data_IF_725956693045
#
_entry.id   IF_725956693045
#
_cell.length_a   1.000
_cell.length_b   1.000
_cell.length_c   1.000
_cell.angle_alpha   90.00
_cell.angle_beta   90.00
_cell.angle_gamma   90.00
#
_symmetry.space_group_name_H-M   'P 1'
#
loop_
_entity.id
_entity.type
_entity.pdbx_description
1 polymer ?
#
# COMPACT_ATOMS: atom_id res chain seq x y z
N UNK A 1 -27.10 35.52 20.79
CA UNK A 1 -26.33 35.60 19.38
C UNK A 1 -24.48 35.40 19.56
N UNK A 2 -23.51 35.99 20.58
CA UNK A 2 -22.38 35.45 20.73
C UNK A 2 -22.31 34.12 21.09
N UNK A 3 -22.63 33.39 22.10
CA UNK A 3 -22.54 31.50 22.37
C UNK A 3 -23.12 30.73 20.85
N UNK A 4 -23.70 31.09 20.35
CA UNK A 4 -24.32 30.64 19.02
C UNK A 4 -23.20 30.68 18.22
N UNK A 5 -22.83 31.73 17.52
CA UNK A 5 -21.76 31.97 16.61
C UNK A 5 -20.07 30.98 17.11
N UNK A 6 -20.31 31.02 18.33
CA UNK A 6 -19.11 30.36 19.18
C UNK A 6 -19.05 28.99 18.85
N UNK A 7 -20.47 28.14 18.90
CA UNK A 7 -20.43 26.87 18.90
C UNK A 7 -20.46 26.30 17.46
N UNK A 8 -20.81 27.22 16.61
CA UNK A 8 -20.80 26.90 15.18
C UNK A 8 -19.27 26.89 14.74
N UNK A 9 -18.55 28.41 15.12
CA UNK A 9 -17.36 28.42 15.07
C UNK A 9 -16.33 26.71 15.53
N UNK A 10 -16.72 26.17 16.59
CA UNK A 10 -16.10 24.79 17.17
C UNK A 10 -16.26 23.40 16.17
N UNK A 11 -17.62 23.60 15.82
CA UNK A 11 -18.07 22.42 15.15
C UNK A 11 -17.07 22.82 14.07
N UNK A 12 -17.09 23.89 12.91
CA UNK A 12 -16.44 23.88 11.81
C UNK A 12 -15.17 23.75 11.95
N UNK A 13 -13.95 23.63 12.94
CA UNK A 13 -12.96 23.93 13.56
C UNK A 13 -12.89 22.06 13.47
N UNK A 14 -13.82 21.30 14.10
CA UNK A 14 -13.95 20.03 13.81
C UNK A 14 -13.87 18.98 13.09
N UNK A 15 -14.74 19.39 11.23
CA UNK A 15 -14.91 19.03 10.41
C UNK A 15 -13.47 19.63 9.57
N UNK A 16 -12.96 20.30 10.13
CA UNK A 16 -11.31 20.73 8.97
C UNK A 16 -10.21 19.73 9.66
N UNK A 17 -10.23 19.07 10.52
CA UNK A 17 -9.25 17.76 10.63
C UNK A 17 -10.02 16.53 10.52
N UNK A 18 -11.02 16.58 9.50
CA UNK A 18 -11.03 15.37 8.76
C UNK A 18 -9.62 15.00 7.99
N UNK A 19 -9.08 13.80 8.55
CA UNK A 19 -8.03 13.36 7.71
C UNK A 19 -7.91 13.09 6.25
N UNK A 20 -6.88 13.63 5.46
CA UNK A 20 -6.66 12.93 4.42
C UNK A 20 -6.56 11.87 3.70
N UNK A 21 -7.60 11.10 3.89
CA UNK A 21 -7.42 9.33 3.57
C UNK A 21 -6.88 9.67 2.69
N UNK A 22 -5.59 9.20 2.35
CA UNK A 22 -4.98 8.97 0.77
C UNK A 22 -6.00 7.73 0.36
N UNK A 23 -6.86 8.01 -1.06
CA UNK A 23 -7.67 7.03 -1.30
C UNK A 23 -6.53 6.44 -2.34
N UNK A 24 -6.46 5.27 -2.65
CA UNK A 24 -5.80 4.58 -3.86
C UNK A 24 -6.46 5.18 -5.14
N UNK A 25 -5.82 4.76 -6.32
CA UNK A 25 -6.25 5.28 -7.50
C UNK A 25 -7.47 4.43 -7.38
N UNK A 26 -8.50 5.01 -8.47
CA UNK A 26 -9.57 3.71 -8.60
C UNK A 26 -9.45 3.60 -10.74
N UNK A 27 -10.00 2.85 -11.12
CA UNK A 27 -9.91 2.28 -12.29
C UNK A 27 -10.54 3.22 -13.63
N UNK A 28 -9.50 3.34 -14.07
CA UNK A 28 -9.68 4.63 -15.37
C UNK A 28 -8.68 5.85 -15.08
N UNK A 29 -8.14 6.12 -13.83
CA UNK A 29 -7.04 7.04 -13.30
C UNK A 29 -5.96 6.42 -14.07
N UNK A 30 -5.08 7.76 -14.20
CA UNK A 30 -3.80 7.58 -14.84
C UNK A 30 -3.07 8.38 -13.87
N UNK A 31 -2.26 7.38 -13.54
CA UNK A 31 -0.95 7.32 -13.02
C UNK A 31 0.47 7.26 -13.42
N UNK A 32 1.18 8.11 -12.83
CA UNK A 32 2.68 8.37 -13.22
C UNK A 32 3.52 8.04 -12.45
N UNK A 33 4.84 7.04 -12.60
CA UNK A 33 5.58 6.43 -11.67
C UNK A 33 6.58 7.64 -11.48
N UNK A 34 7.48 8.54 -10.48
CA UNK A 34 7.91 9.79 -9.98
C UNK A 34 9.07 9.12 -9.54
N UNK A 35 9.39 7.77 -9.15
CA UNK A 35 10.86 7.72 -8.97
C UNK A 35 11.01 6.54 -8.24
N UNK A 36 11.98 5.33 -8.91
CA UNK A 36 11.94 3.85 -8.69
C UNK A 36 12.89 3.41 -7.36
N UNK A 37 12.49 2.46 -6.89
CA UNK A 37 13.50 1.71 -6.28
C UNK A 37 14.83 1.20 -6.83
N UNK A 38 15.85 1.00 -5.84
CA UNK A 38 17.07 0.21 -6.33
C UNK A 38 17.55 -0.88 -7.06
N UNK A 39 18.25 -0.90 -7.64
CA UNK A 39 19.19 -2.23 -8.37
C UNK A 39 19.17 -2.87 -7.47
N UNK A 40 18.69 -4.63 -7.62
CA UNK A 40 18.99 -5.97 -6.90
C UNK A 40 19.41 -6.81 -7.63
N UNK A 41 20.72 -7.13 -7.28
CA UNK A 41 21.19 -8.32 -8.13
C UNK A 41 21.27 -9.66 -7.31
N UNK A 42 21.01 -10.77 -8.67
CA UNK A 42 20.14 -12.21 -8.62
C UNK A 42 20.83 -13.54 -8.54
N UNK A 43 22.36 -12.74 -8.92
CA UNK A 43 23.60 -13.77 -9.80
C UNK A 43 23.56 -14.26 -10.49
N UNK A 44 22.91 -14.39 -11.61
CA UNK A 44 22.83 -14.29 -12.90
C UNK A 44 23.62 -13.11 -13.84
N UNK A 45 24.61 -12.29 -13.34
CA UNK A 45 25.02 -10.77 -13.33
C UNK A 45 24.34 -10.08 -13.98
N UNK A 46 22.76 -10.04 -13.98
CA UNK A 46 21.72 -9.45 -13.99
C UNK A 46 21.21 -8.48 -12.89
N UNK A 47 21.43 -7.07 -13.32
CA UNK A 47 20.75 -6.00 -12.06
C UNK A 47 19.45 -5.41 -12.62
N UNK A 48 18.34 -6.00 -11.93
CA UNK A 48 17.14 -5.77 -12.21
C UNK A 48 16.48 -4.21 -10.83
N UNK A 49 15.91 -3.65 -11.63
CA UNK A 49 15.41 -2.39 -10.88
C UNK A 49 13.69 -3.25 -9.71
N UNK A 50 13.84 -2.82 -8.59
CA UNK A 50 12.60 -3.09 -7.61
C UNK A 50 13.02 -2.68 -6.57
N UNK A 51 12.07 -2.68 -5.41
CA UNK A 51 11.97 -1.91 -4.47
C UNK A 51 10.86 -0.93 -4.34
N UNK A 52 10.66 -0.03 -3.30
CA UNK A 52 9.61 0.85 -3.31
C UNK A 52 9.29 1.54 -4.71
N UNK A 53 8.06 1.87 -5.87
CA UNK A 53 7.93 2.90 -6.71
C UNK A 53 6.62 3.71 -6.12
N UNK A 54 7.24 5.11 -6.12
CA UNK A 54 6.09 6.06 -5.45
C UNK A 54 5.68 6.91 -7.22
N UNK A 55 4.39 6.71 -6.79
CA UNK A 55 3.19 7.14 -7.97
C UNK A 55 2.77 8.63 -7.44
N UNK A 56 2.31 8.97 -8.25
CA UNK A 56 1.23 9.93 -8.63
C UNK A 56 -0.13 10.03 -9.18
N UNK A 57 -1.11 10.21 -8.78
CA UNK A 57 -2.06 10.61 -9.53
C UNK A 57 -2.23 11.66 -10.43
N UNK A 58 -2.44 11.26 -11.42
CA UNK A 58 -2.56 12.54 -12.33
C UNK A 58 -3.35 13.92 -11.85
N UNK A 59 -5.11 12.59 -12.15
CA UNK A 59 -6.15 13.76 -11.78
C UNK A 59 -6.11 14.67 -10.39
N UNK A 60 -5.73 13.50 -9.22
CA UNK A 60 -5.86 14.80 -7.87
C UNK A 60 -4.23 14.83 -7.56
N UNK A 61 -3.59 14.39 -8.35
CA UNK A 61 -1.97 14.93 -7.33
C UNK A 61 -1.47 14.27 -6.37
N UNK A 62 -2.25 13.04 -5.84
CA UNK A 62 -1.90 12.17 -4.91
C UNK A 62 -0.96 11.73 -5.49
N UNK A 63 -0.06 11.22 -3.98
CA UNK A 63 0.79 9.93 -4.58
C UNK A 63 0.54 8.86 -3.32
N UNK A 64 1.13 7.61 -4.07
CA UNK A 64 0.82 6.43 -2.94
C UNK A 64 2.07 5.72 -3.73
N UNK A 65 2.74 4.67 -2.70
CA UNK A 65 3.78 4.09 -3.16
C UNK A 65 3.49 2.20 -3.28
N UNK A 66 4.38 1.65 -4.03
CA UNK A 66 4.39 0.53 -4.48
C UNK A 66 5.53 -0.25 -4.32
N UNK A 67 4.97 -1.84 -4.51
CA UNK A 67 6.10 -2.62 -4.77
C UNK A 67 5.93 -3.69 -6.26
N UNK A 68 6.62 -3.54 -7.16
CA UNK A 68 6.24 -4.76 -8.45
C UNK A 68 5.58 -6.40 -8.41
N UNK A 69 5.09 -6.13 -8.93
CA UNK A 69 4.10 -7.75 -8.78
C UNK A 69 5.36 -8.73 -9.76
N UNK A 70 5.37 -8.27 -11.07
CA UNK A 70 5.98 -9.14 -11.89
C UNK A 70 7.07 -8.82 -11.91
N UNK A 71 8.54 -9.64 -12.31
CA UNK A 71 9.78 -9.40 -12.28
C UNK A 71 10.07 -9.16 -13.77
N UNK A 72 9.19 -9.68 -15.18
CA UNK A 72 9.58 -9.72 -16.55
C UNK A 72 8.63 -8.83 -17.34
N UNK A 73 7.76 -7.65 -16.52
CA UNK A 73 7.33 -6.60 -17.29
C UNK A 73 8.07 -5.38 -16.64
N UNK A 74 7.99 -4.49 -17.86
CA UNK A 74 8.35 -3.25 -17.47
C UNK A 74 7.64 -2.23 -16.92
N UNK A 75 7.90 -0.97 -16.67
CA UNK A 75 7.53 -0.07 -16.02
C UNK A 75 8.34 1.27 -16.77
N UNK A 76 8.03 1.85 -17.25
CA UNK A 76 9.08 3.34 -17.70
C UNK A 76 8.94 4.55 -17.29
N UNK A 77 10.08 5.23 -16.77
CA UNK A 77 9.59 6.71 -16.17
C UNK A 77 9.34 7.58 -17.39
N UNK A 78 8.38 8.40 -17.01
CA UNK A 78 7.63 9.79 -17.71
C UNK A 78 6.30 9.39 -18.68
N UNK A 79 6.01 7.64 -18.47
CA UNK A 79 4.82 7.40 -19.38
C UNK A 79 3.73 7.39 -18.34
N UNK A 80 2.63 7.71 -18.43
CA UNK A 80 1.59 7.42 -17.84
C UNK A 80 0.74 6.05 -17.91
N UNK A 81 0.41 5.43 -17.05
CA UNK A 81 -0.75 4.43 -16.87
C UNK A 81 -1.61 3.84 -16.51
N UNK A 82 -2.80 3.60 -17.19
CA UNK A 82 -4.13 3.58 -17.09
C UNK A 82 -4.60 2.83 -15.86
N UNK A 83 -5.29 2.18 -14.48
CA UNK A 83 -5.33 1.79 -14.01
C UNK A 83 -6.39 1.01 -14.29
N UNK A 84 -6.17 -0.32 -14.88
CA UNK A 84 -7.25 -0.89 -15.61
C UNK A 84 -8.18 -2.27 -14.60
N UNK A 85 -7.28 -2.37 -13.69
CA UNK A 85 -8.99 -2.54 -12.41
C UNK A 85 -7.82 -2.59 -11.19
N UNK A 86 -8.55 -3.58 -9.99
CA UNK A 86 -7.78 -3.24 -9.09
C UNK A 86 -8.29 -4.45 -7.97
N UNK A 87 -7.42 -6.16 -7.42
CA UNK A 87 -7.70 -7.23 -6.90
C UNK A 87 -7.39 -7.17 -6.14
N UNK A 88 -7.49 -8.58 -5.31
CA UNK A 88 -6.66 -9.36 -4.35
C UNK A 88 -6.65 -10.47 -4.54
N UNK A 89 -7.08 -10.92 -5.81
CA UNK A 89 -7.01 -12.37 -6.28
C UNK A 89 -6.41 -12.91 -6.69
N UNK A 90 -4.91 -12.14 -7.21
CA UNK A 90 -3.77 -12.73 -7.72
C UNK A 90 -2.40 -12.48 -6.93
N UNK A 91 -2.51 -12.12 -5.81
CA UNK A 91 -1.43 -12.28 -4.83
C UNK A 91 -1.75 -13.30 -4.03
N UNK A 92 -0.51 -14.10 -3.62
CA UNK A 92 -0.11 -14.92 -2.39
C UNK A 92 -0.57 -14.61 -1.37
N UNK A 93 -0.81 -15.54 -0.28
CA UNK A 93 -1.01 -15.17 1.56
C UNK A 93 0.08 -14.50 1.84
N UNK A 94 0.96 -15.03 1.58
CA UNK A 94 2.69 -14.96 2.03
C UNK A 94 3.04 -13.41 1.78
N UNK A 95 2.94 -13.21 0.37
CA UNK A 95 3.05 -11.72 -0.24
C UNK A 95 2.14 -10.72 0.66
N UNK A 96 1.17 -11.44 0.84
CA UNK A 96 -0.39 -10.36 1.36
C UNK A 96 0.13 -10.11 3.06
N UNK A 97 0.55 -10.84 3.39
CA UNK A 97 0.82 -11.14 4.79
C UNK A 97 2.06 -9.86 5.17
N UNK A 98 2.94 -10.77 4.65
CA UNK A 98 4.24 -9.79 4.72
C UNK A 98 4.45 -8.32 4.25
N UNK A 99 3.21 -7.91 3.33
CA UNK A 99 3.44 -6.62 2.95
C UNK A 99 2.35 -5.60 4.13
N UNK A 100 1.68 -6.49 4.02
CA UNK A 100 0.19 -5.99 5.35
C UNK A 100 1.70 -5.27 6.82
N UNK A 101 2.51 -6.41 7.05
CA UNK A 101 3.32 -6.25 8.38
C UNK A 101 4.46 -5.13 7.92
N UNK A 102 4.92 -5.22 6.93
CA UNK A 102 5.62 -3.80 6.34
C UNK A 102 5.28 -2.31 6.58
N UNK A 103 4.14 -2.48 5.70
CA UNK A 103 3.49 -1.20 5.90
C UNK A 103 2.76 -0.43 7.13
N UNK A 104 2.85 -1.70 8.33
CA UNK A 104 2.12 -1.71 9.50
C UNK A 104 3.08 -1.36 10.50
N UNK A 105 4.43 -1.77 10.06
CA UNK A 105 6.29 -1.16 10.54
C UNK A 105 6.34 -2.29 11.77
N UNK A 106 5.57 -4.03 11.31
CA UNK A 106 5.82 -5.10 12.40
C UNK A 106 6.79 -5.45 12.14
N UNK A 107 7.56 -5.43 10.79
CA UNK A 107 8.88 -6.19 10.83
C UNK A 107 10.14 -5.45 11.30
N UNK A 108 11.58 -6.44 11.57
CA UNK A 108 12.07 -5.95 12.21
C UNK A 108 13.45 -5.34 11.84
N UNK A 109 13.03 -4.60 11.51
CA UNK A 109 14.21 -3.36 10.17
C UNK A 109 15.51 -2.85 11.40
N UNK A 110 15.70 -3.50 12.62
CA UNK A 110 16.99 -2.91 13.10
C UNK A 110 18.40 -3.30 12.07
N UNK A 111 19.30 -1.92 11.84
CA UNK A 111 20.28 -1.67 11.53
C UNK A 111 20.43 -2.05 9.84
N UNK A 112 19.35 -2.00 9.47
CA UNK A 112 18.94 -1.82 7.81
C UNK A 112 18.77 -0.38 7.37
N UNK A 113 19.55 0.06 6.43
CA UNK A 113 19.09 1.09 5.97
C UNK A 113 17.51 0.74 4.64
N UNK A 114 16.85 2.01 4.61
CA UNK A 114 15.89 2.18 3.53
C UNK A 114 15.96 1.11 2.10
N UNK A 115 17.38 1.54 1.85
CA UNK A 115 17.41 0.88 0.04
C UNK A 115 17.57 -0.79 0.53
N UNK A 116 17.97 -1.41 1.55
CA UNK A 116 18.09 -2.74 2.01
C UNK A 116 16.89 -3.21 2.25
N UNK A 117 15.98 -2.49 3.04
CA UNK A 117 14.72 -2.92 3.42
C UNK A 117 13.61 -3.05 2.15
N UNK A 118 13.76 -2.15 1.35
CA UNK A 118 12.96 -1.95 -0.21
C UNK A 118 13.48 -3.29 -0.89
N UNK A 119 14.86 -3.64 -1.18
CA UNK A 119 15.52 -4.60 -1.63
C UNK A 119 14.94 -6.20 -1.23
N UNK A 120 14.75 -6.09 0.11
CA UNK A 120 14.50 -7.74 1.05
C UNK A 120 12.97 -7.50 0.66
N UNK A 121 12.18 -6.37 0.26
CA UNK A 121 10.73 -6.33 0.36
C UNK A 121 10.72 -7.28 -1.09
N UNK A 122 11.13 -6.27 -1.68
CA UNK A 122 10.52 -6.97 -3.54
C UNK A 122 11.47 -8.02 -4.09
N UNK A 123 12.66 -8.78 -3.41
CA UNK A 123 13.16 -10.21 -3.32
C UNK A 123 11.69 -11.24 -2.66
N UNK A 124 11.22 -11.26 -1.80
CA UNK A 124 10.60 -11.32 -1.14
C UNK A 124 8.99 -12.23 -2.02
N UNK A 125 8.75 -10.93 -2.38
CA UNK A 125 7.38 -10.38 -3.03
C UNK A 125 7.72 -11.16 -4.47
N UNK A 126 8.70 -11.08 -5.35
CA UNK A 126 9.56 -11.78 -6.03
C UNK A 126 9.31 -13.65 -6.23
N UNK A 127 9.75 -13.53 -4.71
CA UNK A 127 9.91 -15.28 -4.55
C UNK A 127 8.02 -15.55 -4.55
N UNK A 128 7.69 -15.06 -3.89
CA UNK A 128 6.14 -15.63 -3.17
C UNK A 128 5.30 -16.01 -4.79
N UNK A 129 5.63 -14.79 -5.28
CA UNK A 129 4.85 -14.66 -6.76
C UNK A 129 5.37 -15.74 -7.78
N UNK A 130 6.69 -16.44 -7.42
CA UNK A 130 7.09 -17.33 -8.34
C UNK A 130 7.78 -16.61 -9.76
N UNK A 131 8.34 -15.54 -9.33
CA UNK A 131 8.93 -14.03 -10.47
C UNK A 131 10.88 -14.58 -10.44
N UNK A 132 11.07 -15.04 -9.28
CA UNK A 132 12.04 -15.45 -9.38
C UNK A 132 12.60 -16.52 -8.79
N UNK A 133 13.48 -17.72 -9.37
CA UNK A 133 14.29 -19.48 -9.07
C UNK A 133 14.35 -18.87 -7.07
N UNK A 134 14.52 -20.26 -6.96
CA UNK A 134 15.07 -20.72 -5.75
C UNK A 134 16.68 -20.05 -5.42
N UNK A 135 17.07 -20.61 -6.77
CA UNK A 135 18.55 -20.04 -7.02
C UNK A 135 18.66 -18.83 -7.00
N UNK A 136 17.72 -17.78 -7.43
CA UNK A 136 18.23 -16.57 -7.46
C UNK A 136 17.65 -16.19 -6.06
N UNK A 137 16.67 -16.36 -5.32
CA UNK A 137 16.62 -15.89 -3.84
C UNK A 137 17.32 -16.54 -2.66
N UNK A 138 17.76 -17.88 -2.84
CA UNK A 138 19.46 -18.06 -2.38
C UNK A 138 20.93 -17.57 -2.32
N UNK A 139 20.81 -17.43 -3.46
CA UNK A 139 21.79 -16.22 -3.67
C UNK A 139 21.76 -14.49 -3.37
N UNK A 140 20.76 -14.10 -3.25
CA UNK A 140 20.13 -13.24 -2.88
C UNK A 140 20.38 -12.92 -0.59
N UNK A 141 19.68 -13.81 -0.42
CA UNK A 141 19.31 -14.46 0.81
C UNK A 141 20.77 -14.91 1.56
N UNK A 142 21.65 -15.94 0.79
CA UNK A 142 22.95 -15.72 1.55
C UNK A 142 23.52 -14.57 1.82
N UNK A 143 23.73 -13.54 1.91
CA UNK A 143 24.14 -12.65 2.05
C UNK A 143 23.15 -11.51 3.13
N UNK A 144 22.04 -12.21 3.07
CA UNK A 144 20.45 -10.80 3.82
C UNK A 144 20.13 -11.56 5.26
N UNK A 145 20.98 -11.73 5.97
CA UNK A 145 19.77 -12.53 7.47
C UNK A 145 18.82 -12.22 7.69
N UNK A 146 17.51 -10.91 7.12
CA UNK A 146 16.72 -10.66 7.08
C UNK A 146 15.53 -10.59 6.39
N UNK A 147 16.68 -11.20 4.98
CA UNK A 147 15.46 -11.88 3.94
C UNK A 147 14.67 -13.28 4.79
N UNK A 148 15.77 -14.34 5.20
CA UNK A 148 15.61 -15.32 5.25
C UNK A 148 14.84 -15.43 6.61
N UNK A 149 15.03 -14.29 7.56
CA UNK A 149 14.12 -14.30 8.73
C UNK A 149 12.54 -13.72 8.33
N UNK A 150 12.48 -13.38 7.82
CA UNK A 150 10.89 -12.16 7.45
C UNK A 150 10.10 -13.78 6.38
N UNK A 151 11.15 -14.23 5.37
CA UNK A 151 10.59 -15.05 4.65
C UNK A 151 10.04 -15.87 5.35
N UNK A 152 10.71 -16.60 6.76
CA UNK A 152 9.81 -17.59 7.67
C UNK A 152 9.03 -17.29 8.51
N UNK A 153 8.52 -15.90 9.05
CA UNK A 153 7.61 -15.64 9.28
C UNK A 153 6.49 -15.38 8.27
N UNK A 154 6.93 -14.86 7.42
CA UNK A 154 5.52 -14.94 6.03
C UNK A 154 4.91 -16.47 5.99
N UNK A 155 5.78 -17.48 6.09
CA UNK A 155 5.70 -18.75 5.46
C UNK A 155 5.00 -19.34 6.80
N UNK A 156 5.19 -19.10 8.11
CA UNK A 156 4.87 -19.64 9.20
C UNK A 156 3.26 -18.85 9.57
N UNK A 157 3.32 -17.69 9.12
CA UNK A 157 2.11 -16.36 9.52
C UNK A 157 1.01 -16.33 8.74
N UNK A 158 1.35 -16.37 7.40
CA UNK A 158 0.14 -16.24 5.96
C UNK A 158 -0.80 -17.36 6.39
N UNK A 159 -0.76 -17.92 6.54
CA UNK A 159 -1.85 -19.89 7.21
C UNK A 159 -2.80 -19.51 7.26
N UNK A 160 -2.90 -18.73 8.16
CA UNK A 160 -4.51 -18.51 8.51
C UNK A 160 -4.11 -16.97 9.24
N UNK A 161 -3.77 -16.14 8.17
CA UNK A 161 -3.78 -14.66 7.97
C UNK A 161 -5.26 -14.30 7.19
N UNK A 162 -5.81 -13.27 6.90
CA UNK A 162 -6.73 -12.73 6.23
C UNK A 162 -6.14 -11.23 6.24
N UNK A 163 -6.29 -11.12 4.37
CA UNK A 163 -6.68 -10.05 3.91
C UNK A 163 -7.58 -9.60 4.02
N UNK A 164 -8.01 -8.17 5.22
CA UNK A 164 -9.16 -7.54 5.23
C UNK A 164 -9.18 -6.45 4.32
N UNK A 165 -8.95 -6.47 3.05
CA UNK A 165 -9.24 -5.02 1.91
C UNK A 165 -7.98 -4.22 2.00
N UNK A 166 -6.82 -4.80 2.55
CA UNK A 166 -5.57 -4.17 2.94
C UNK A 166 -4.85 -4.43 1.83
N UNK A 167 -4.53 -5.27 1.33
CA UNK A 167 -3.16 -5.44 0.09
C UNK A 167 -3.93 -5.53 -0.82
N UNK A 168 -3.88 -4.68 -2.02
CA UNK A 168 -4.60 -4.94 -3.34
C UNK A 168 -2.97 -5.03 -4.74
N UNK A 169 -3.58 -5.35 -5.55
CA UNK A 169 -2.78 -5.71 -6.92
C UNK A 169 -3.76 -4.13 -7.77
N UNK A 170 -2.91 -3.07 -8.35
CA UNK A 170 -3.68 -2.63 -9.07
C UNK A 170 -2.72 -2.70 -10.74
N UNK A 171 -3.89 -3.61 -11.80
CA UNK A 171 -3.68 -4.12 -12.80
C UNK A 171 -3.03 -2.83 -13.95
N UNK A 172 -2.15 -2.33 -14.40
CA UNK A 172 -1.95 -1.43 -15.60
C UNK A 172 -2.60 -2.12 -16.98
N UNK A 173 -2.43 -3.53 -17.55
CA UNK A 173 -3.19 -4.28 -18.59
C UNK A 173 -1.96 -4.54 -18.91
N UNK A 174 -1.82 -5.24 -20.48
CA UNK A 174 -1.20 -6.40 -20.70
C UNK A 174 0.15 -6.37 -21.15
N UNK A 175 0.74 -5.17 -20.76
CA UNK A 175 2.04 -4.75 -21.35
C UNK A 175 2.66 -4.13 -20.38
N UNK A 176 2.10 -3.65 -19.10
CA UNK A 176 2.68 -2.96 -17.85
C UNK A 176 2.53 -3.82 -16.62
N UNK A 177 3.19 -3.89 -15.73
CA UNK A 177 3.78 -4.62 -14.77
C UNK A 177 2.82 -3.97 -13.47
N UNK A 178 2.37 -5.22 -12.86
CA UNK A 178 1.03 -4.71 -11.50
C UNK A 178 1.89 -4.39 -10.77
N UNK A 179 1.08 -3.65 -9.64
CA UNK A 179 1.62 -3.13 -8.60
C UNK A 179 0.94 -3.38 -7.70
N UNK A 180 1.58 -3.59 -6.39
CA UNK A 180 1.06 -4.03 -4.88
C UNK A 180 1.00 -3.15 -4.29
N UNK A 181 -0.20 -2.43 -3.63
CA UNK A 181 -0.63 -1.39 -2.73
C UNK A 181 -0.92 -1.79 -1.94
N UNK A 182 -0.98 -0.75 -0.24
CA UNK A 182 -1.30 -0.94 0.84
C UNK A 182 -2.42 -0.09 1.21
N UNK A 183 -3.74 -0.45 1.03
CA UNK A 183 -4.95 0.67 1.46
C UNK A 183 -4.55 0.99 3.29
N UNK A 184 -4.20 2.28 2.97
CA UNK A 184 -4.03 2.74 4.44
C UNK A 184 -5.66 3.38 4.60
N UNK A 185 -6.54 3.37 3.68
CA UNK A 185 -7.69 4.33 4.13
C UNK A 185 -8.69 2.94 4.38
N UNK A 186 -8.70 2.87 6.22
CA UNK A 186 -10.01 2.35 6.81
C UNK A 186 -11.33 3.15 6.62
N UNK A 187 -11.45 2.75 5.59
CA UNK A 187 -13.17 3.89 5.55
C UNK A 187 -13.70 3.50 6.89
N UNK A 188 -14.31 4.67 7.46
CA UNK A 188 -15.38 4.40 8.40
C UNK A 188 -16.48 4.06 7.92
N UNK A 189 -16.44 2.54 8.16
CA UNK A 189 -17.64 1.97 7.45
C UNK A 189 -18.86 2.74 7.75
N UNK A 190 -19.95 2.58 6.83
CA UNK A 190 -20.95 3.42 6.55
C UNK A 190 -22.17 3.56 7.88
N UNK A 191 -22.04 2.81 8.43
CA UNK A 191 -22.49 2.37 9.77
C UNK A 191 -22.07 3.69 10.56
N UNK A 192 -20.97 4.08 10.13
CA UNK A 192 -20.05 4.88 11.64
C UNK A 192 -20.41 6.66 10.97
N UNK A 193 -20.53 6.25 9.72
CA UNK A 193 -21.01 8.09 9.05
C UNK A 193 -22.14 8.09 10.03
N UNK A 194 -23.15 7.51 9.63
CA UNK A 194 -24.53 7.08 9.93
C UNK A 194 -24.66 7.71 11.47
N UNK A 195 -24.03 6.76 12.03
CA UNK A 195 -23.87 7.00 13.52
C UNK A 195 -23.56 8.49 13.98
N UNK A 196 -22.76 8.86 13.44
CA UNK A 196 -21.90 10.49 13.44
C UNK A 196 -23.26 11.06 13.06
N UNK A 197 -23.81 10.62 11.85
CA UNK A 197 -25.21 11.98 11.77
C UNK A 197 -26.25 11.95 12.14
N UNK A 198 -26.47 10.61 13.13
CA UNK A 198 -27.59 10.21 14.10
C UNK A 198 -27.06 11.25 15.65
N UNK A 199 -25.96 10.96 15.86
CA UNK A 199 -25.51 11.96 16.58
C UNK A 199 -25.40 13.29 16.63
N UNK A 200 -25.20 13.94 15.41
CA UNK A 200 -25.60 15.47 15.23
C UNK A 200 -26.95 16.04 15.06
N UNK A 201 -27.53 14.85 14.39
CA UNK A 201 -29.14 15.15 14.69
C UNK A 201 -30.10 15.46 16.09
N UNK A 202 -29.33 14.36 16.88
CA UNK A 202 -29.84 14.18 18.38
C UNK A 202 -29.40 15.48 19.16
N UNK A 203 -27.95 15.47 19.62
CA UNK A 203 -27.42 16.84 20.08
C UNK A 203 -28.33 18.03 19.63
N UNK A 204 -28.51 18.38 18.21
CA UNK A 204 -28.87 19.37 17.76
C UNK A 204 -30.51 19.72 18.09
N UNK A 205 -31.14 18.52 18.03
CA UNK A 205 -32.59 18.45 18.55
C UNK A 205 -33.10 18.68 19.97
N UNK A 206 -32.10 18.32 21.11
CA UNK A 206 -32.10 18.31 22.32
C UNK A 206 -32.25 19.70 23.04
N UNK A 207 -31.05 20.52 21.83
CA UNK A 207 -30.21 22.02 22.36
C UNK A 207 -31.40 22.78 22.32
N UNK A 208 -32.63 22.31 21.60
CA UNK A 208 -33.69 23.34 21.34
C UNK A 208 -35.33 23.33 21.90
N UNK A 209 -35.21 22.85 22.81
CA UNK A 209 -35.75 22.68 24.35
C UNK A 209 -34.79 23.50 25.33
N UNK A 210 -35.08 25.01 25.22
CA UNK A 210 -35.50 25.44 26.02
C UNK A 210 -35.28 27.72 25.08
#
# INVERSE_FOLDING_TARGET
>A
MKKLLSTLASITALLLFAAAANALPIEGQQIRYTDAGPRIQLGDNSWVRGGLFSWQVEESGETFTSFCLERQQNIFPDISYEVKGISDSEISKQTNWLFSNYAEGNLDITGLDQDQIEKNMQVLVWFFEEEITESQYNYYAGNNSSVTAWFALADTNAINWVNNDRVKAINLGTEAQDQLVYNTAHAPEPSTMVLFGIGLIGTAGFCRRK
#
